data_IF_180201468638
#
_entry.id   IF_180201468638
#
_cell.length_a   1.000
_cell.length_b   1.000
_cell.length_c   1.000
_cell.angle_alpha   90.00
_cell.angle_beta   90.00
_cell.angle_gamma   90.00
#
_symmetry.space_group_name_H-M   'P 1'
#
loop_
_entity.id
_entity.type
_entity.pdbx_description
1 polymer ?
#
# COMPACT_ATOMS: atom_id res chain seq x y z
N UNK A 1 -12.91 -49.40 -5.12
CA UNK A 1 -12.15 -47.74 -5.73
C UNK A 1 -12.96 -46.99 -6.12
N UNK A 2 -13.84 -46.29 -5.62
CA UNK A 2 -14.75 -44.94 -5.66
C UNK A 2 -13.86 -43.68 -6.27
N UNK A 3 -13.92 -43.27 -7.50
CA UNK A 3 -13.53 -42.33 -8.17
C UNK A 3 -14.66 -40.75 -7.54
N UNK A 4 -13.86 -40.26 -7.15
CA UNK A 4 -14.18 -38.77 -6.12
C UNK A 4 -14.38 -37.39 -7.68
N UNK A 5 -15.30 -37.64 -8.48
CA UNK A 5 -15.56 -36.56 -9.37
C UNK A 5 -15.16 -35.00 -8.77
N UNK A 6 -14.09 -34.00 -8.98
CA UNK A 6 -14.50 -32.84 -8.53
C UNK A 6 -14.77 -31.98 -9.28
N UNK A 7 -16.16 -31.67 -9.10
CA UNK A 7 -17.08 -30.58 -10.34
C UNK A 7 -16.33 -28.94 -9.54
N UNK A 8 -15.81 -28.76 -10.51
CA UNK A 8 -15.46 -27.23 -10.94
C UNK A 8 -16.35 -26.31 -10.93
N UNK A 9 -16.67 -25.45 -10.04
CA UNK A 9 -18.07 -24.62 -10.07
C UNK A 9 -17.16 -22.76 -11.04
N UNK A 10 -17.78 -22.31 -11.87
CA UNK A 10 -17.61 -21.29 -12.89
C UNK A 10 -18.54 -20.45 -12.64
N UNK A 11 -18.37 -19.70 -11.25
CA UNK A 11 -18.74 -18.52 -11.21
C UNK A 11 -18.44 -17.70 -12.47
N UNK A 12 -19.85 -17.34 -13.35
CA UNK A 12 -19.90 -16.01 -14.39
C UNK A 12 -20.82 -14.80 -13.77
N UNK A 13 -20.10 -13.99 -13.84
CA UNK A 13 -20.29 -12.87 -13.16
C UNK A 13 -21.01 -11.93 -15.22
N UNK A 14 -21.94 -11.80 -14.66
CA UNK A 14 -22.76 -10.77 -15.95
C UNK A 14 -21.90 -9.43 -15.97
N UNK A 15 -21.18 -8.51 -16.95
CA UNK A 15 -21.21 -6.87 -16.26
C UNK A 15 -22.24 -6.71 -17.28
N UNK A 16 -23.24 -5.75 -16.98
CA UNK A 16 -23.95 -4.87 -17.90
C UNK A 16 -23.25 -3.80 -19.00
N UNK A 17 -22.52 -3.50 -19.16
CA UNK A 17 -22.21 -1.88 -19.40
C UNK A 17 -23.39 -0.87 -19.99
N UNK A 18 -23.81 -0.18 -19.24
CA UNK A 18 -24.56 1.05 -20.22
C UNK A 18 -23.52 1.86 -20.48
N UNK A 19 -23.93 2.51 -21.44
CA UNK A 19 -22.72 3.77 -21.89
C UNK A 19 -23.55 4.84 -21.69
N UNK A 20 -23.19 5.70 -21.00
CA UNK A 20 -23.47 7.05 -20.64
C UNK A 20 -22.33 7.59 -21.33
N UNK A 21 -22.69 8.57 -22.40
CA UNK A 21 -21.91 9.54 -22.96
C UNK A 21 -21.91 11.00 -21.84
N UNK A 22 -21.14 11.10 -21.19
CA UNK A 22 -20.59 12.38 -20.17
C UNK A 22 -19.94 13.15 -21.30
N UNK A 23 -20.72 14.33 -21.06
CA UNK A 23 -19.36 15.37 -21.79
C UNK A 23 -18.72 15.76 -20.82
N UNK A 24 -17.48 15.91 -21.34
CA UNK A 24 -16.21 16.50 -20.73
C UNK A 24 -16.38 17.67 -20.78
N UNK A 25 -17.01 18.66 -19.27
CA UNK A 25 -15.67 20.12 -18.79
C UNK A 25 -14.86 20.48 -19.85
N UNK A 26 -14.63 21.87 -20.80
CA UNK A 26 -13.27 21.90 -20.97
C UNK A 26 -12.57 22.99 -19.65
N UNK A 27 -11.19 22.34 -19.44
CA UNK A 27 -10.31 23.12 -18.96
C UNK A 27 -9.99 22.91 -17.53
N UNK A 28 -9.99 21.19 -17.01
CA UNK A 28 -9.51 21.03 -15.81
C UNK A 28 -7.93 21.66 -15.93
N UNK A 29 -7.77 22.57 -14.69
CA UNK A 29 -6.75 23.60 -14.61
C UNK A 29 -5.66 22.25 -14.18
N UNK A 30 -4.40 22.50 -14.31
CA UNK A 30 -3.31 20.97 -13.99
C UNK A 30 -3.39 20.56 -12.61
N UNK A 31 -3.30 19.38 -12.31
CA UNK A 31 -3.34 19.41 -10.55
C UNK A 31 -2.46 19.87 -9.82
N UNK A 32 -2.93 20.47 -8.83
CA UNK A 32 -2.43 21.38 -7.96
C UNK A 32 -1.66 20.98 -6.82
N UNK A 33 -1.98 19.63 -6.91
CA UNK A 33 -1.73 18.63 -5.39
C UNK A 33 -0.41 18.94 -5.11
N UNK A 34 0.80 19.49 -5.75
CA UNK A 34 1.80 19.32 -5.72
C UNK A 34 2.19 20.52 -3.92
N UNK A 35 1.20 21.54 -4.45
CA UNK A 35 0.99 22.78 -3.53
C UNK A 35 0.28 22.40 -2.09
N UNK A 36 -1.00 21.81 -2.37
CA UNK A 36 -1.43 21.14 -1.51
C UNK A 36 -0.88 20.15 -0.84
N UNK A 37 -0.12 19.20 -0.90
CA UNK A 37 0.88 18.42 -0.59
C UNK A 37 1.75 19.00 0.36
N UNK A 38 2.64 20.52 -0.01
CA UNK A 38 3.25 21.01 0.67
C UNK A 38 3.10 21.71 1.89
N UNK A 39 1.82 22.08 1.79
CA UNK A 39 0.90 22.65 2.96
C UNK A 39 0.65 21.49 3.67
N UNK A 40 0.31 20.95 3.13
CA UNK A 40 -0.54 18.89 4.34
C UNK A 40 0.81 18.79 4.89
N UNK A 41 1.95 18.65 4.19
CA UNK A 41 3.29 18.18 4.57
C UNK A 41 3.91 19.36 6.09
N UNK A 42 3.71 20.17 6.03
CA UNK A 42 3.62 21.01 6.59
C UNK A 42 3.18 21.12 8.04
N UNK A 43 2.02 20.71 8.04
CA UNK A 43 1.08 20.94 9.09
C UNK A 43 1.51 19.42 10.08
N UNK A 44 1.30 18.44 9.15
CA UNK A 44 1.54 16.89 9.44
C UNK A 44 2.67 17.12 10.39
N UNK A 45 3.71 17.39 9.94
CA UNK A 45 5.32 17.62 10.39
C UNK A 45 5.25 18.28 12.05
N UNK A 46 4.37 19.55 11.93
CA UNK A 46 4.02 19.92 13.05
C UNK A 46 2.98 19.50 14.30
N UNK A 47 2.28 18.64 13.69
CA UNK A 47 1.64 18.20 14.72
C UNK A 47 2.17 17.21 15.90
N UNK A 48 1.77 16.93 16.82
CA UNK A 48 2.61 16.63 18.21
C UNK A 48 2.04 15.15 18.27
N UNK A 49 1.84 14.25 17.16
CA UNK A 49 1.55 12.90 16.65
C UNK A 49 2.88 12.50 16.58
N UNK A 50 3.70 12.35 17.77
CA UNK A 50 5.20 12.00 18.00
C UNK A 50 5.93 10.35 17.16
N UNK A 51 5.35 10.07 16.47
CA UNK A 51 5.25 8.76 15.48
C UNK A 51 6.41 9.03 14.50
N UNK A 52 6.62 10.57 13.92
CA UNK A 52 7.55 10.59 12.84
C UNK A 52 9.15 11.31 12.88
N UNK A 53 9.54 11.09 14.08
CA UNK A 53 10.74 11.59 14.52
C UNK A 53 11.82 10.36 14.79
N UNK A 54 10.81 9.27 14.50
CA UNK A 54 12.01 7.59 14.03
C UNK A 54 12.80 7.70 13.21
N UNK A 55 13.99 6.52 13.27
CA UNK A 55 15.23 6.49 12.04
C UNK A 55 13.87 5.58 10.99
N UNK A 56 12.57 4.87 11.57
CA UNK A 56 12.12 3.58 10.63
C UNK A 56 10.66 4.56 10.60
N UNK A 57 10.50 6.21 10.26
CA UNK A 57 9.56 6.56 9.93
C UNK A 57 9.91 6.57 8.36
N UNK A 58 9.01 7.28 7.65
CA UNK A 58 9.10 7.41 6.03
C UNK A 58 7.63 7.91 5.52
N UNK A 59 7.86 9.07 4.84
CA UNK A 59 6.80 9.08 4.00
C UNK A 59 6.87 8.78 2.51
N UNK A 60 5.61 8.73 1.82
CA UNK A 60 5.57 7.98 0.51
C UNK A 60 5.11 8.52 -0.37
N UNK A 61 4.84 8.79 -1.64
CA UNK A 61 4.30 8.85 -2.53
C UNK A 61 3.98 7.82 -3.84
N UNK A 62 2.75 7.28 -3.94
CA UNK A 62 2.48 6.60 -4.53
C UNK A 62 1.27 6.70 -5.41
N UNK A 63 0.98 6.43 -6.85
CA UNK A 63 0.13 6.47 -7.49
C UNK A 63 -0.83 5.39 -7.45
N UNK A 64 -1.64 4.99 -6.79
CA UNK A 64 -2.43 3.53 -6.71
C UNK A 64 -3.43 3.30 -7.45
N UNK A 65 -4.02 4.04 -7.76
CA UNK A 65 -5.27 4.46 -9.02
C UNK A 65 -4.61 4.64 -10.23
N UNK A 66 -3.37 4.73 -10.86
CA UNK A 66 -2.77 5.19 -12.05
C UNK A 66 -3.62 6.56 -12.54
N UNK A 67 -3.49 7.46 -12.38
CA UNK A 67 -4.19 9.11 -12.69
C UNK A 67 -3.34 9.72 -12.77
N UNK A 68 -1.98 9.81 -11.95
CA UNK A 68 -0.75 10.97 -12.29
C UNK A 68 -1.00 11.33 -10.96
N UNK A 69 -1.40 11.46 -10.29
CA UNK A 69 -1.52 12.23 -8.94
C UNK A 69 -1.58 11.19 -7.57
N UNK A 70 0.02 11.35 -7.08
CA UNK A 70 0.15 10.30 -6.05
C UNK A 70 -0.75 10.37 -4.65
N UNK A 71 -1.01 9.45 -4.05
CA UNK A 71 -1.42 9.46 -2.98
C UNK A 71 -0.11 9.79 -1.94
N UNK A 72 -0.24 10.00 -0.33
CA UNK A 72 0.72 10.59 0.65
C UNK A 72 0.65 9.57 1.43
N UNK A 73 1.25 8.72 1.89
CA UNK A 73 1.51 8.00 2.93
C UNK A 73 2.28 7.76 3.72
N UNK A 74 2.16 8.46 5.05
CA UNK A 74 3.15 8.28 6.58
C UNK A 74 2.88 7.36 7.40
N UNK A 75 3.87 7.26 7.95
CA UNK A 75 4.28 6.53 9.31
C UNK A 75 5.39 5.66 9.78
N UNK A 76 5.31 5.03 10.44
CA UNK A 76 6.54 4.28 11.10
C UNK A 76 6.56 2.93 10.68
N UNK A 77 7.60 2.09 10.08
CA UNK A 77 7.75 0.87 9.51
C UNK A 77 8.83 0.24 10.59
N UNK A 78 8.89 0.06 11.78
CA UNK A 78 9.52 -0.85 12.83
C UNK A 78 9.35 -1.98 13.42
N UNK A 79 9.98 -2.44 13.41
CA UNK A 79 9.63 -4.38 13.78
C UNK A 79 8.02 -4.05 14.53
N UNK A 80 8.29 -3.64 15.95
CA UNK A 80 7.53 -3.91 16.90
C UNK A 80 6.06 -2.42 17.02
N UNK A 81 6.59 -1.44 15.93
CA UNK A 81 5.87 -0.14 15.73
C UNK A 81 5.83 -0.33 14.11
N UNK A 82 4.50 -0.36 13.61
CA UNK A 82 4.40 -0.42 11.85
C UNK A 82 3.14 0.26 12.09
N UNK A 83 2.65 1.73 12.47
CA UNK A 83 1.43 2.22 12.06
C UNK A 83 1.81 3.52 10.82
N UNK A 84 0.75 3.43 10.51
CA UNK A 84 0.23 4.55 9.11
C UNK A 84 -0.41 5.60 9.75
N UNK A 85 -0.06 6.69 10.11
CA UNK A 85 -0.37 8.13 11.54
C UNK A 85 -1.05 9.00 9.95
N UNK A 86 -0.86 8.85 8.68
CA UNK A 86 -1.48 9.88 7.60
C UNK A 86 -1.65 8.47 6.31
N UNK A 87 -2.91 9.30 6.05
CA UNK A 87 -3.03 8.62 4.33
C UNK A 87 -3.89 9.50 3.82
N UNK A 88 -3.65 9.76 2.79
CA UNK A 88 -4.35 11.49 1.96
C UNK A 88 -4.03 11.25 0.43
N UNK A 89 -4.92 11.60 -0.22
CA UNK A 89 -4.69 11.69 -2.18
C UNK A 89 -5.86 13.14 -2.11
N UNK A 90 -5.04 13.74 -3.48
CA UNK A 90 -5.56 14.86 -3.61
C UNK A 90 -6.63 14.54 -4.99
N UNK A 91 -8.19 15.07 -4.49
CA UNK A 91 -9.82 15.13 -5.23
C UNK A 91 -10.08 16.25 -5.12
N UNK A 92 -10.72 16.69 -6.43
CA UNK A 92 -11.35 18.48 -6.51
C UNK A 92 -10.77 19.15 -5.65
N UNK A 93 -9.31 19.36 -5.95
CA UNK A 93 -8.83 20.66 -5.63
C UNK A 93 -8.24 20.72 -4.00
N UNK A 94 -8.89 19.52 -3.72
CA UNK A 94 -8.30 19.55 -2.29
C UNK A 94 -7.75 18.28 -1.27
N UNK A 95 -6.81 18.18 -0.89
CA UNK A 95 -6.16 17.22 0.05
C UNK A 95 -7.74 16.44 0.41
N UNK A 96 -7.90 15.24 0.13
CA UNK A 96 -8.67 14.58 1.38
C UNK A 96 -8.35 13.04 2.00
N UNK A 97 -8.34 12.70 2.95
CA UNK A 97 -8.30 11.42 3.65
C UNK A 97 -8.76 10.78 2.76
N UNK A 98 -7.62 9.25 3.07
CA UNK A 98 -8.00 7.79 2.32
C UNK A 98 -8.45 7.19 3.68
N UNK A 99 -9.42 5.92 3.18
CA UNK A 99 -9.82 5.32 4.06
C UNK A 99 -9.54 3.67 3.67
N UNK A 100 -9.23 2.88 4.70
CA UNK A 100 -9.04 1.67 4.22
C UNK A 100 -9.94 0.49 4.52
N UNK A 101 -10.00 -0.14 3.70
CA UNK A 101 -11.34 -1.70 3.90
C UNK A 101 -10.60 -2.65 3.81
N UNK A 102 -10.74 -3.73 3.90
CA UNK A 102 -10.70 -5.34 3.93
C UNK A 102 -9.52 -5.78 5.02
N UNK A 103 -8.28 -6.71 4.44
CA UNK A 103 -7.65 -7.60 4.95
C UNK A 103 -6.45 -6.57 5.64
N UNK A 104 -5.58 -7.16 6.82
CA UNK A 104 -5.07 -6.44 7.51
C UNK A 104 -4.12 -7.68 8.73
N UNK A 105 -2.92 -6.77 9.26
CA UNK A 105 -2.23 -7.76 10.21
C UNK A 105 -3.11 -7.19 11.77
N UNK A 106 -3.55 -5.71 11.46
CA UNK A 106 -4.73 -5.42 12.88
C UNK A 106 -4.05 -4.59 13.49
N UNK A 107 -2.93 -3.93 13.15
CA UNK A 107 -2.27 -2.82 13.96
C UNK A 107 -3.20 -1.62 14.33
N UNK A 108 -2.74 -1.19 15.03
CA UNK A 108 -3.71 0.44 16.12
C UNK A 108 -2.77 1.65 15.64
N UNK A 109 -3.67 1.64 14.14
CA UNK A 109 -3.13 2.75 13.48
C UNK A 109 -4.13 4.05 13.98
N UNK A 110 -3.96 5.31 14.12
CA UNK A 110 -4.69 6.44 14.99
C UNK A 110 -5.78 6.81 13.87
N UNK A 111 -5.63 6.36 12.55
CA UNK A 111 -6.59 6.36 11.36
C UNK A 111 -7.14 5.51 10.86
N UNK A 112 -7.11 4.14 11.65
CA UNK A 112 -8.19 2.93 11.27
C UNK A 112 -7.43 2.13 10.06
N UNK A 113 -6.44 2.30 9.61
CA UNK A 113 -5.74 1.37 8.73
C UNK A 113 -5.66 -0.09 9.41
N UNK A 114 -5.83 -0.87 8.29
CA UNK A 114 -5.48 -2.37 8.98
C UNK A 114 -4.15 -3.00 8.55
N UNK A 115 -3.73 -2.25 7.35
CA UNK A 115 -2.58 -2.51 7.32
C UNK A 115 -1.50 -1.70 7.87
N UNK A 116 -0.41 -1.86 8.46
CA UNK A 116 0.70 -1.14 8.54
C UNK A 116 1.50 -0.18 7.98
N UNK A 117 2.57 0.57 7.82
CA UNK A 117 3.59 1.34 7.16
C UNK A 117 4.23 0.27 6.40
N UNK A 118 5.06 -0.61 7.21
CA UNK A 118 5.70 -1.53 6.13
C UNK A 118 5.16 -2.38 4.79
N UNK A 119 3.82 -2.31 4.87
CA UNK A 119 2.93 -3.04 3.52
C UNK A 119 3.26 -1.50 2.29
N UNK A 120 3.32 -0.70 2.82
CA UNK A 120 3.21 1.18 2.21
C UNK A 120 5.03 1.33 1.48
N UNK A 121 5.91 0.62 2.41
CA UNK A 121 7.47 1.13 2.60
C UNK A 121 8.28 0.59 1.16
N UNK A 122 8.72 1.83 0.78
CA UNK A 122 9.74 2.24 -0.56
C UNK A 122 11.07 1.65 0.21
N UNK A 123 11.40 2.03 1.54
CA UNK A 123 12.90 2.08 1.98
C UNK A 123 13.58 0.51 1.93
N UNK A 124 12.26 -0.13 2.85
CA UNK A 124 12.48 -1.55 3.04
C UNK A 124 11.85 -2.30 1.80
N UNK A 125 11.57 -1.62 0.16
CA UNK A 125 11.30 -2.81 -0.90
C UNK A 125 9.66 -3.91 -0.54
N UNK A 126 9.02 -3.42 0.73
CA UNK A 126 7.93 -4.08 0.26
C UNK A 126 6.91 -4.13 0.03
N UNK A 127 6.79 -2.44 -0.50
CA UNK A 127 5.74 -2.45 -1.79
C UNK A 127 5.97 -2.85 -3.13
N UNK A 128 5.27 -3.34 -4.08
CA UNK A 128 5.83 -3.81 -5.49
C UNK A 128 4.88 -3.79 -5.98
N UNK A 129 4.76 -2.90 -7.36
CA UNK A 129 3.68 -2.90 -8.46
C UNK A 129 4.17 -3.99 -9.34
N UNK A 130 2.84 -4.97 -9.14
CA UNK A 130 2.78 -6.24 -10.78
C UNK A 130 2.10 -5.86 -11.57
N UNK A 131 2.31 -6.50 -13.14
CA UNK A 131 1.40 -6.32 -13.38
C UNK A 131 0.89 -7.97 -14.03
N UNK A 132 -0.35 -8.05 -14.39
CA UNK A 132 -1.01 -9.22 -14.31
C UNK A 132 -0.57 -10.06 -16.00
N UNK A 133 0.08 -10.86 -16.26
CA UNK A 133 -0.03 -11.52 -17.52
C UNK A 133 -0.91 -11.48 -17.96
N UNK A 134 -2.15 -12.29 -17.36
CA UNK A 134 -3.66 -12.43 -18.50
C UNK A 134 -4.21 -11.34 -18.52
N UNK A 135 -4.32 -10.41 -17.81
CA UNK A 135 -5.16 -9.30 -18.14
C UNK A 135 -4.64 -8.10 -18.30
N UNK A 136 -3.24 -7.64 -18.22
CA UNK A 136 -2.67 -6.49 -18.51
C UNK A 136 -3.03 -5.74 -17.12
N UNK A 137 -3.98 -5.85 -16.32
CA UNK A 137 -3.76 -5.21 -15.13
C UNK A 137 -2.50 -5.00 -13.99
N UNK A 138 -2.65 -3.79 -13.43
CA UNK A 138 -1.31 -3.73 -12.52
C UNK A 138 -2.26 -3.93 -11.20
N UNK A 139 -1.51 -4.21 -10.28
CA UNK A 139 -2.01 -4.35 -8.76
C UNK A 139 -0.24 -4.03 -7.81
N UNK A 140 -0.62 -3.20 -6.97
CA UNK A 140 0.36 -2.98 -5.78
C UNK A 140 0.41 -4.35 -4.92
N UNK A 141 1.23 -4.72 -4.67
CA UNK A 141 1.41 -5.96 -3.54
C UNK A 141 2.23 -4.94 -2.50
N UNK A 142 1.53 -4.82 -1.13
CA UNK A 142 2.71 -4.89 0.46
C UNK A 142 3.07 -6.06 1.11
N UNK A 143 4.01 -5.87 1.78
CA UNK A 143 4.29 -6.74 2.67
C UNK A 143 4.31 -6.12 3.82
N UNK A 144 3.11 -6.91 4.70
CA UNK A 144 3.34 -5.97 6.21
C UNK A 144 3.35 -7.33 6.97
N UNK A 145 3.75 -6.62 8.16
CA UNK A 145 4.25 -7.62 9.50
C UNK A 145 5.10 -6.84 10.36
N UNK A 146 5.50 -7.70 11.50
CA UNK A 146 5.90 -7.40 12.59
C UNK A 146 6.42 -8.25 13.28
N UNK A 147 7.78 -8.14 14.32
CA UNK A 147 8.11 -9.17 15.32
C UNK A 147 8.63 -8.68 16.70
N UNK A 148 8.69 -9.96 17.61
CA UNK A 148 9.23 -9.13 18.73
C UNK A 148 10.08 -10.04 19.08
N UNK A 149 10.45 -10.16 20.44
CA UNK A 149 11.32 -11.32 20.77
C UNK A 149 11.29 -12.53 20.70
N UNK A 150 10.02 -12.87 20.88
CA UNK A 150 9.15 -14.44 20.77
C UNK A 150 8.58 -14.62 19.96
N UNK A 151 8.24 -13.46 18.61
CA UNK A 151 7.32 -13.68 17.85
C UNK A 151 7.42 -13.12 16.51
N UNK A 152 6.88 -13.64 15.32
CA UNK A 152 6.68 -12.97 14.49
C UNK A 152 5.78 -13.27 13.37
N UNK A 153 5.71 -12.12 12.33
CA UNK A 153 4.37 -12.14 11.50
C UNK A 153 4.50 -11.26 10.51
N UNK A 154 3.72 -11.83 9.16
CA UNK A 154 4.36 -11.23 7.85
C UNK A 154 2.50 -11.70 7.18
N UNK A 155 2.95 -11.20 5.75
CA UNK A 155 1.55 -11.10 4.76
C UNK A 155 2.08 -10.15 3.42
N UNK A 156 1.15 -10.96 2.88
CA UNK A 156 1.14 -10.11 1.35
C UNK A 156 0.04 -10.13 1.10
N UNK A 157 -0.20 -8.61 0.70
CA UNK A 157 -1.71 -8.07 0.94
C UNK A 157 -1.77 -7.33 -0.71
N UNK A 158 -2.86 -8.07 -1.45
CA UNK A 158 -3.33 -6.98 -2.53
C UNK A 158 -3.93 -5.49 -2.24
N UNK A 159 -3.25 -4.44 -3.01
CA UNK A 159 -3.89 -3.15 -2.70
C UNK A 159 -4.36 -2.55 -3.76
N UNK A 160 -5.06 -2.24 -3.53
CA UNK A 160 -6.11 -1.31 -4.96
C UNK A 160 -7.11 -0.66 -4.40
N UNK A 161 -6.98 0.98 -5.21
CA UNK A 161 -7.83 2.52 -4.37
C UNK A 161 -9.01 2.51 -5.41
N UNK A 162 -9.96 3.19 -5.07
CA UNK A 162 -11.51 3.56 -5.66
C UNK A 162 -11.50 4.66 -5.20
N UNK A 163 -11.49 5.58 -5.97
CA UNK A 163 -12.07 7.57 -5.50
C UNK A 163 -11.01 7.76 -4.47
N UNK A 164 -11.73 7.40 -3.13
CA UNK A 164 -10.40 7.50 -1.75
C UNK A 164 -10.99 6.50 -0.77
N UNK A 165 -11.12 5.31 -1.06
CA UNK A 165 -11.11 3.92 -0.55
C UNK A 165 -9.66 3.22 -0.61
N UNK A 166 -8.92 2.86 -0.19
CA UNK A 166 -8.05 2.17 0.34
C UNK A 166 -8.35 0.17 -0.05
N UNK A 167 -8.88 -0.56 -0.83
CA UNK A 167 -9.30 -1.83 -0.10
C UNK A 167 -7.91 -2.85 -0.41
N UNK A 168 -7.57 -3.15 1.09
CA UNK A 168 -6.41 -4.56 0.98
C UNK A 168 -7.05 -5.53 1.02
N UNK A 169 -6.46 -6.79 0.44
CA UNK A 169 -6.94 -8.21 0.74
C UNK A 169 -5.78 -8.78 0.76
N UNK A 170 -5.58 -9.70 1.75
CA UNK A 170 -5.15 -11.14 2.28
C UNK A 170 -4.66 -12.06 0.77
N UNK A 171 -3.22 -12.09 0.39
CA UNK A 171 -2.58 -13.14 -0.56
C UNK A 171 -2.46 -14.16 0.48
N UNK A 172 -1.34 -14.05 0.77
CA UNK A 172 -0.57 -15.12 2.37
C UNK A 172 -0.43 -14.35 3.34
N UNK A 173 0.01 -15.17 4.60
CA UNK A 173 0.16 -15.12 5.84
C UNK A 173 1.28 -15.45 6.25
N UNK A 174 1.78 -15.53 7.10
CA UNK A 174 2.38 -16.42 7.99
C UNK A 174 3.13 -15.85 9.50
N UNK A 175 2.98 -16.80 10.69
CA UNK A 175 3.22 -16.09 11.59
C UNK A 175 4.39 -17.33 12.69
N UNK A 176 5.18 -16.79 13.71
CA UNK A 176 5.73 -17.78 14.44
C UNK A 176 5.87 -17.25 15.80
N UNK A 177 6.26 -18.28 16.74
CA UNK A 177 6.19 -17.94 17.94
C UNK A 177 7.71 -18.87 18.20
N UNK A 178 8.32 -18.32 19.59
CA UNK A 178 9.28 -19.24 19.98
C UNK A 178 8.94 -19.16 21.64
N UNK A 179 7.80 -20.61 22.15
CA UNK A 179 7.51 -20.57 23.44
C UNK A 179 8.37 -21.18 24.34
N UNK A 180 8.89 -20.77 24.91
CA UNK A 180 10.03 -22.35 25.71
C UNK A 180 10.65 -22.79 25.03
N UNK A 181 11.66 -22.16 24.13
CA UNK A 181 12.11 -23.25 23.11
C UNK A 181 11.38 -23.99 21.92
N UNK A 182 9.98 -24.00 22.12
CA UNK A 182 9.11 -24.75 21.31
C UNK A 182 8.17 -23.92 19.90
N UNK A 183 9.08 -24.04 18.87
CA UNK A 183 9.12 -23.39 17.74
C UNK A 183 7.33 -23.67 16.95
N UNK A 184 6.55 -22.77 16.85
CA UNK A 184 5.27 -22.87 16.94
C UNK A 184 5.17 -22.23 14.96
N UNK A 185 4.66 -22.74 14.05
CA UNK A 185 4.07 -22.08 12.66
C UNK A 185 3.17 -21.91 12.29
N UNK A 186 2.53 -20.83 11.53
CA UNK A 186 1.04 -20.91 11.33
C UNK A 186 1.14 -20.01 9.67
N UNK A 187 0.84 -20.69 8.21
CA UNK A 187 0.71 -20.39 7.28
C UNK A 187 -0.64 -20.61 6.86
N UNK A 188 -0.88 -19.29 5.74
CA UNK A 188 -2.45 -18.93 5.29
C UNK A 188 -2.22 -18.28 4.27
N UNK A 189 -3.04 -18.83 3.21
CA UNK A 189 -2.93 -18.40 1.88
C UNK A 189 -4.32 -18.48 1.58
N UNK A 190 -4.66 -16.82 0.82
CA UNK A 190 -6.16 -16.63 1.02
C UNK A 190 -7.22 -16.64 1.99
N UNK A 191 -6.57 -16.52 3.33
CA UNK A 191 -7.55 -16.56 4.46
C UNK A 191 -7.54 -17.85 4.82
N UNK A 192 -7.00 -19.26 4.18
CA UNK A 192 -7.24 -20.87 4.49
C UNK A 192 -5.87 -21.01 4.79
N UNK A 193 -5.95 -22.03 6.61
CA UNK A 193 -4.32 -22.61 6.86
C UNK A 193 -4.25 -23.92 5.99
N UNK A 194 -2.93 -23.60 5.65
CA UNK A 194 -2.05 -24.24 4.84
C UNK A 194 -0.97 -24.77 5.83
N UNK A 195 -0.18 -26.39 4.88
CA UNK A 195 1.05 -26.59 5.32
C UNK A 195 2.05 -25.83 4.48
N UNK A 196 3.28 -25.52 5.25
CA UNK A 196 4.39 -24.76 4.58
C UNK A 196 4.61 -25.16 3.11
N UNK A 197 4.78 -26.57 2.71
CA UNK A 197 5.27 -26.99 1.74
C UNK A 197 3.88 -26.28 0.68
N UNK A 198 2.74 -26.44 0.74
CA UNK A 198 1.49 -25.95 0.12
C UNK A 198 1.85 -24.17 0.02
N UNK A 199 2.23 -23.38 1.16
CA UNK A 199 1.95 -22.03 1.12
C UNK A 199 3.71 -21.78 0.28
N UNK A 200 4.50 -22.21 -0.14
CA UNK A 200 5.76 -22.24 -0.66
C UNK A 200 5.17 -21.90 -2.09
N UNK A 201 4.63 -23.19 -2.30
CA UNK A 201 4.01 -23.82 -3.66
C UNK A 201 2.78 -22.84 -4.45
N UNK A 202 1.90 -22.11 -3.59
CA UNK A 202 1.04 -21.40 -3.88
C UNK A 202 1.55 -20.38 -4.18
N UNK A 203 2.49 -19.58 -3.31
CA UNK A 203 3.04 -18.07 -3.62
C UNK A 203 3.62 -18.10 -4.75
N UNK A 204 4.34 -19.19 -4.90
CA UNK A 204 5.56 -19.55 -6.48
C UNK A 204 4.30 -19.14 -6.81
N UNK A 205 3.20 -19.85 -7.37
CA UNK A 205 2.53 -20.66 -8.54
C UNK A 205 2.00 -18.75 -8.84
N UNK A 206 1.29 -18.38 -7.58
CA UNK A 206 0.80 -16.94 -7.26
C UNK A 206 1.22 -15.98 -8.44
N UNK A 207 2.86 -15.28 -7.53
CA UNK A 207 3.86 -14.71 -8.61
C UNK A 207 4.11 -15.34 -9.66
N UNK A 208 4.28 -16.16 -10.18
CA UNK A 208 4.30 -16.69 -11.48
C UNK A 208 3.84 -16.10 -12.86
N UNK A 209 2.24 -15.66 -12.36
CA UNK A 209 1.08 -15.07 -13.33
C UNK A 209 1.35 -13.34 -12.98
N UNK A 210 2.36 -13.01 -12.94
CA UNK A 210 2.41 -11.85 -12.91
C UNK A 210 3.96 -11.29 -13.55
N UNK A 211 4.05 -10.30 -13.79
CA UNK A 211 5.68 -9.63 -14.07
C UNK A 211 5.62 -8.25 -13.05
N UNK A 212 6.83 -7.84 -12.23
CA UNK A 212 7.10 -6.85 -11.35
C UNK A 212 7.42 -6.00 -12.57
N UNK A 213 7.43 -4.68 -11.98
CA UNK A 213 7.71 -3.21 -12.94
C UNK A 213 7.85 -2.08 -12.15
N UNK A 214 8.70 -1.51 -12.54
CA UNK A 214 8.48 -0.29 -11.70
C UNK A 214 7.17 0.37 -11.18
N UNK A 215 6.90 0.26 -9.44
CA UNK A 215 6.55 0.96 -9.13
C UNK A 215 6.14 2.86 -9.09
N UNK A 216 6.92 3.62 -9.26
CA UNK A 216 7.13 5.05 -9.66
C UNK A 216 6.85 5.69 -7.98
N UNK A 217 6.66 4.54 -7.39
CA UNK A 217 6.60 5.38 -5.29
C UNK A 217 7.63 5.92 -4.87
N UNK A 218 7.88 7.07 -4.34
CA UNK A 218 8.68 7.80 -3.59
C UNK A 218 8.91 8.05 -2.51
N UNK A 219 10.04 7.42 -1.81
CA UNK A 219 9.87 7.75 -0.22
C UNK A 219 11.13 9.19 0.28
N UNK A 220 10.75 9.09 1.62
CA UNK A 220 11.98 10.17 2.02
C UNK A 220 11.97 9.78 3.92
N UNK A 221 12.87 10.05 3.72
CA UNK A 221 12.57 10.23 6.11
C UNK A 221 11.99 12.07 6.46
N UNK A 222 11.30 11.84 7.73
CA UNK A 222 10.95 13.46 8.03
C UNK A 222 11.69 13.88 8.00
N UNK A 223 13.15 13.58 8.45
CA UNK A 223 13.93 14.37 8.66
C UNK A 223 14.75 15.25 7.58
N UNK A 224 13.82 14.47 6.68
CA UNK A 224 14.79 15.64 5.08
C UNK A 224 13.27 16.59 5.24
N UNK A 225 12.36 16.32 5.81
CA UNK A 225 11.27 17.00 5.44
C UNK A 225 11.37 18.41 6.91
N UNK A 226 11.55 17.86 7.40
CA UNK A 226 11.49 19.08 9.13
C UNK A 226 12.63 18.66 9.63
N UNK A 227 12.75 19.98 10.11
CA UNK A 227 13.74 19.95 11.25
C UNK A 227 13.60 20.22 12.72
N UNK A 228 13.92 19.08 12.97
CA UNK A 228 13.21 18.86 14.12
C UNK A 228 14.24 19.62 15.91
N UNK A 229 15.52 20.32 15.62
CA UNK A 229 15.62 21.06 16.38
C UNK A 229 15.21 22.53 16.25
N UNK A 230 14.60 22.52 15.34
CA UNK A 230 14.47 24.27 15.10
C UNK A 230 13.01 24.44 14.73
N UNK A 231 12.43 23.32 15.01
CA UNK A 231 10.92 22.97 15.08
C UNK A 231 9.83 23.25 13.54
N UNK A 232 11.06 23.47 12.39
CA UNK A 232 11.04 23.90 11.05
C UNK A 232 10.72 23.36 9.91
N UNK A 233 9.80 23.30 9.56
CA UNK A 233 9.41 22.70 7.91
C UNK A 233 10.84 23.11 6.97
N UNK A 234 11.18 21.88 6.35
CA UNK A 234 12.75 21.99 5.38
C UNK A 234 11.75 22.35 4.05
N UNK A 235 11.78 23.01 3.62
CA UNK A 235 10.76 23.66 2.70
C UNK A 235 11.06 22.90 0.84
N UNK A 236 12.67 23.36 1.28
CA UNK A 236 13.36 22.68 0.16
C UNK A 236 13.34 21.54 -0.22
N UNK A 237 13.63 20.88 1.35
CA UNK A 237 13.42 19.28 1.20
C UNK A 237 11.71 18.83 0.50
N UNK A 238 10.72 19.50 1.46
CA UNK A 238 9.67 19.09 1.06
C UNK A 238 9.54 19.19 -0.68
N UNK A 239 10.09 20.09 -1.33
CA UNK A 239 9.77 20.44 -2.75
C UNK A 239 11.18 19.19 -3.66
N UNK A 240 12.00 19.10 -3.24
CA UNK A 240 12.94 17.85 -3.92
C UNK A 240 12.30 16.53 -3.84
N UNK A 241 10.91 16.28 -2.36
CA UNK A 241 10.45 15.23 -2.75
C UNK A 241 9.07 15.15 -3.43
N UNK A 242 8.21 16.04 -3.24
CA UNK A 242 6.93 16.12 -4.24
C UNK A 242 7.69 16.12 -5.75
N UNK A 243 8.53 16.69 -6.42
CA UNK A 243 9.50 16.59 -7.52
C UNK A 243 10.07 15.35 -7.64
N UNK A 244 10.27 14.36 -7.00
CA UNK A 244 11.24 13.10 -7.15
C UNK A 244 9.91 12.66 -7.60
N UNK A 245 8.75 12.35 -7.02
CA UNK A 245 7.64 11.87 -7.62
C UNK A 245 7.40 11.39 -9.34
N UNK A 246 7.65 10.74 -10.11
CA UNK A 246 7.46 11.06 -11.28
C UNK A 246 5.93 9.68 -12.11
N UNK A 247 5.00 10.19 -12.34
CA UNK A 247 3.60 9.00 -12.83
C UNK A 247 4.23 8.02 -13.80
N UNK A 248 3.89 6.67 -13.44
CA UNK A 248 4.06 6.04 -14.92
C UNK A 248 3.27 6.33 -15.87
N UNK A 249 3.66 6.58 -17.07
CA UNK A 249 3.03 6.34 -17.76
C UNK A 249 1.86 5.90 -18.27
N UNK A 250 1.05 5.79 -18.57
CA UNK A 250 -0.46 4.78 -18.72
C UNK A 250 -0.33 4.62 -20.56
N UNK A 251 0.35 5.26 -21.36
CA UNK A 251 0.78 5.42 -22.48
C UNK A 251 0.90 3.89 -23.04
N UNK A 252 -0.68 3.68 -23.76
CA UNK A 252 -1.02 2.21 -23.78
C UNK A 252 -2.38 1.50 -23.53
N UNK A 253 -3.38 2.60 -22.47
CA UNK A 253 -4.47 2.14 -22.27
C UNK A 253 -4.98 3.24 -23.16
N UNK A 254 -5.48 2.45 -24.21
CA UNK A 254 -6.77 2.73 -25.33
C UNK A 254 -7.86 2.53 -24.44
N UNK A 255 -8.67 3.29 -24.62
CA UNK A 255 -10.00 2.90 -23.54
C UNK A 255 -10.40 2.67 -24.75
#
# INVERSE_FOLDING_TARGET
>A
MKKITRTLLAATAAITLTGGLWSVPAGAAAPNWKASYKEYIKQMMKSDNGHLNSQDAEVVLIDLNRDGIPELIAGESYRTVNTVVAAVTFRNGKVVKLQQSGDGQGEESPINFNLGMSAFSVKSNNLKLYKISKTGEYIYIGEDGGSSAISWSGGDYAIRMNGTSLLSTEISTFSGSDDEGNEYENYSFNKKAVSKKDYDRLQKTYYAKMKEVKSGAVSVRPQDLYDFEQEKANVAGIERFLNSFKPISTAGQKK
#
